data_IF_979555298104
#
_entry.id   IF_979555298104
#
_cell.length_a   1.000
_cell.length_b   1.000
_cell.length_c   1.000
_cell.angle_alpha   90.00
_cell.angle_beta   90.00
_cell.angle_gamma   90.00
#
_symmetry.space_group_name_H-M   'P 1'
#
loop_
_entity.id
_entity.type
_entity.pdbx_description
1 polymer ?
#
# COMPACT_ATOMS: atom_id res chain seq x y z
N UNK A 1 6.07 -1.22 -23.12
CA UNK A 1 5.70 -0.66 -21.85
C UNK A 1 4.86 0.57 -21.84
N UNK A 2 3.86 1.09 -20.94
CA UNK A 2 3.48 2.64 -20.82
C UNK A 2 4.18 3.44 -21.12
N UNK A 3 3.49 4.34 -22.30
CA UNK A 3 3.93 5.87 -22.07
C UNK A 3 4.06 6.57 -20.71
N UNK A 4 5.21 6.89 -20.23
CA UNK A 4 5.46 7.64 -19.02
C UNK A 4 6.37 7.48 -18.21
N UNK A 5 6.79 8.05 -16.83
CA UNK A 5 7.52 7.48 -16.06
C UNK A 5 6.97 6.35 -15.12
N UNK A 6 7.78 5.12 -14.79
CA UNK A 6 7.48 4.47 -14.00
C UNK A 6 6.51 5.05 -12.47
N UNK A 7 5.95 4.41 -12.01
CA UNK A 7 5.34 4.85 -10.54
C UNK A 7 5.81 3.84 -9.45
N UNK A 8 6.30 4.55 -8.25
CA UNK A 8 6.34 3.80 -7.33
C UNK A 8 5.30 4.81 -6.24
N UNK A 9 4.27 3.70 -5.74
CA UNK A 9 3.28 3.66 -4.95
C UNK A 9 3.77 3.34 -3.41
N UNK A 10 3.40 4.55 -2.54
CA UNK A 10 3.75 4.32 -1.28
C UNK A 10 2.62 4.42 -0.73
N UNK A 11 1.69 3.60 0.47
CA UNK A 11 0.54 3.38 0.84
C UNK A 11 1.06 3.36 2.62
N UNK A 12 0.28 4.14 3.23
CA UNK A 12 0.71 4.06 4.85
C UNK A 12 -0.63 4.35 5.12
N UNK A 13 -1.26 3.13 6.34
CA UNK A 13 -2.45 2.85 6.98
C UNK A 13 -1.89 3.05 8.74
N UNK A 14 -2.21 4.34 8.92
CA UNK A 14 -1.91 4.46 10.80
C UNK A 14 -3.30 4.64 11.23
N UNK A 15 -3.29 4.37 12.24
CA UNK A 15 -4.32 4.52 13.36
C UNK A 15 -4.18 5.50 14.14
N UNK A 16 -5.44 6.56 13.60
CA UNK A 16 -5.24 8.06 13.94
C UNK A 16 -5.83 8.15 15.04
N UNK A 17 -6.71 7.19 15.33
CA UNK A 17 -7.95 7.40 16.74
C UNK A 17 -7.48 6.86 18.19
N UNK A 18 -7.29 5.52 17.90
CA UNK A 18 -6.37 4.82 19.02
C UNK A 18 -5.03 5.05 18.91
N UNK A 19 -4.50 5.44 20.21
CA UNK A 19 -2.85 5.91 20.79
C UNK A 19 -2.14 4.66 20.78
N UNK A 20 -2.88 3.33 20.98
CA UNK A 20 -2.42 2.11 21.35
C UNK A 20 -2.09 1.23 20.11
N UNK A 21 -2.81 1.64 18.92
CA UNK A 21 -2.37 0.93 17.49
C UNK A 21 -1.56 1.89 17.04
N UNK A 22 -1.46 3.30 17.00
CA UNK A 22 -0.65 4.23 16.58
C UNK A 22 0.86 3.94 16.14
N UNK A 23 1.11 3.14 14.94
CA UNK A 23 1.94 2.80 14.43
C UNK A 23 3.29 3.83 14.37
N UNK A 24 4.03 4.08 15.42
CA UNK A 24 4.99 5.32 15.82
C UNK A 24 6.52 5.40 14.69
N UNK A 25 6.25 4.11 14.39
CA UNK A 25 7.80 3.26 12.87
C UNK A 25 7.62 3.94 11.56
N UNK A 26 6.15 3.75 11.17
CA UNK A 26 5.62 4.00 10.16
C UNK A 26 6.28 5.57 9.44
N UNK A 27 6.44 6.76 10.38
CA UNK A 27 6.76 7.93 10.30
C UNK A 27 8.69 7.87 9.77
N UNK A 28 9.17 7.21 10.71
CA UNK A 28 10.83 6.86 10.40
C UNK A 28 10.59 5.72 9.25
N UNK A 29 10.04 4.98 8.86
CA UNK A 29 9.61 4.47 7.51
C UNK A 29 9.76 4.78 6.67
N UNK A 30 8.89 5.72 6.40
CA UNK A 30 8.66 6.87 5.15
C UNK A 30 9.64 7.88 4.80
N UNK A 31 10.56 7.78 6.18
CA UNK A 31 11.01 9.19 5.92
C UNK A 31 12.33 8.36 5.45
N UNK A 32 12.44 7.11 5.85
CA UNK A 32 14.05 6.08 4.60
C UNK A 32 13.71 6.25 3.51
N UNK A 33 12.55 5.44 3.17
CA UNK A 33 11.81 5.20 1.60
C UNK A 33 12.21 6.17 0.99
N UNK A 34 11.57 7.58 1.23
CA UNK A 34 11.86 8.73 0.60
C UNK A 34 13.05 9.37 0.35
N UNK A 35 14.15 8.96 1.42
CA UNK A 35 15.56 9.25 1.52
C UNK A 35 16.32 8.43 0.23
N UNK A 36 15.82 7.22 0.27
CA UNK A 36 16.39 5.79 -0.54
C UNK A 36 15.91 6.14 -1.81
N UNK A 37 14.71 6.93 -2.52
CA UNK A 37 14.46 7.25 -3.72
C UNK A 37 14.67 8.49 -4.22
N UNK A 38 15.12 9.35 -3.50
CA UNK A 38 16.01 10.75 -3.49
C UNK A 38 16.67 10.82 -4.57
N UNK A 39 17.63 10.17 -5.34
CA UNK A 39 18.27 10.03 -6.47
C UNK A 39 17.57 9.89 -7.46
N UNK A 40 16.80 9.23 -7.15
CA UNK A 40 15.86 8.56 -7.96
C UNK A 40 15.07 9.91 -8.76
N UNK A 41 14.14 10.49 -7.77
CA UNK A 41 13.32 11.42 -7.90
C UNK A 41 13.87 12.47 -8.34
N UNK A 42 14.96 12.84 -7.92
CA UNK A 42 15.67 13.62 -8.53
C UNK A 42 16.26 14.32 -9.71
N UNK A 43 16.79 12.98 -10.63
CA UNK A 43 16.50 12.50 -11.97
C UNK A 43 15.70 12.28 -12.42
N UNK A 44 14.45 12.56 -11.68
CA UNK A 44 13.19 12.40 -12.83
C UNK A 44 12.94 10.75 -13.41
N UNK A 45 13.53 10.25 -12.76
CA UNK A 45 13.73 8.25 -13.43
C UNK A 45 12.34 8.01 -13.11
N UNK A 46 11.68 8.17 -12.13
CA UNK A 46 10.24 7.59 -11.47
C UNK A 46 9.36 9.15 -10.92
N UNK A 47 8.10 8.45 -11.08
CA UNK A 47 7.22 9.35 -10.24
C UNK A 47 7.08 8.30 -8.84
N UNK A 48 6.86 9.45 -7.81
CA UNK A 48 6.30 8.91 -6.30
C UNK A 48 5.14 9.45 -5.76
N UNK A 49 3.91 8.62 -6.06
CA UNK A 49 2.68 8.67 -5.57
C UNK A 49 2.70 8.31 -3.48
N UNK A 50 2.25 8.97 -2.82
CA UNK A 50 2.44 8.38 -1.70
C UNK A 50 0.95 9.01 -1.44
N UNK A 51 0.43 8.09 0.01
CA UNK A 51 -0.74 8.36 0.76
C UNK A 51 -0.23 8.33 2.46
N UNK A 52 -0.21 8.48 3.13
CA UNK A 52 0.04 8.53 4.56
C UNK A 52 -0.74 7.98 5.48
N UNK A 53 -2.27 8.39 4.60
CA UNK A 53 -3.03 7.85 6.09
C UNK A 53 -3.94 6.77 5.26
N UNK A 54 -3.59 5.88 4.17
CA UNK A 54 -4.63 5.10 3.41
C UNK A 54 -5.65 4.58 3.80
N UNK A 55 -6.29 4.33 3.62
CA UNK A 55 -7.39 3.40 3.08
C UNK A 55 -7.76 2.56 2.11
N UNK A 56 -8.46 1.56 2.14
CA UNK A 56 -8.21 0.43 1.38
C UNK A 56 -8.81 1.45 0.39
N UNK A 57 -10.00 2.34 0.01
CA UNK A 57 -10.24 2.84 -1.16
C UNK A 57 -9.23 3.95 -1.70
N UNK A 58 -8.68 4.51 -0.98
CA UNK A 58 -7.63 5.57 -1.19
C UNK A 58 -6.48 4.33 -2.20
N UNK A 59 -6.32 3.41 -1.34
CA UNK A 59 -5.44 2.71 -2.40
C UNK A 59 -5.58 1.91 -3.53
N UNK A 60 -7.08 1.50 -3.93
CA UNK A 60 -7.87 1.33 -5.16
C UNK A 60 -7.66 2.10 -5.86
N UNK A 61 -8.67 3.59 -5.65
CA UNK A 61 -8.61 4.81 -6.39
C UNK A 61 -7.00 5.07 -7.39
N UNK A 62 -6.36 4.64 -6.29
CA UNK A 62 -4.28 5.34 -6.89
C UNK A 62 -4.35 4.12 -8.34
N UNK A 63 -4.77 2.87 -8.26
CA UNK A 63 -4.82 1.71 -9.00
C UNK A 63 -5.50 2.18 -9.93
N UNK A 64 -6.73 2.56 -10.13
CA UNK A 64 -7.64 3.10 -11.15
C UNK A 64 -7.77 4.21 -11.84
N UNK A 65 -6.74 5.39 -11.01
CA UNK A 65 -6.07 6.72 -11.72
C UNK A 65 -5.68 5.87 -13.00
N UNK A 66 -6.45 6.65 -14.54
CA UNK A 66 -5.96 6.92 -15.67
C UNK A 66 -4.38 7.77 -15.65
N UNK A 67 -4.11 8.36 -14.45
CA UNK A 67 -2.74 9.03 -14.92
C UNK A 67 -2.03 7.60 -14.36
N UNK A 68 -2.13 6.67 -13.55
CA UNK A 68 -1.17 5.81 -13.05
C UNK A 68 -1.32 4.36 -13.98
N UNK A 69 -2.28 4.00 -14.59
CA UNK A 69 -2.43 3.09 -14.66
C UNK A 69 -1.52 2.05 -15.94
N UNK A 70 -1.06 1.52 -15.69
CA UNK A 70 0.20 0.23 -16.08
C UNK A 70 1.45 1.16 -15.86
N UNK A 71 1.23 2.12 -15.10
CA UNK A 71 2.85 2.68 -15.01
C UNK A 71 3.23 2.33 -13.52
N UNK A 72 2.52 2.08 -12.65
CA UNK A 72 2.61 1.55 -11.10
C UNK A 72 3.23 -0.04 -11.22
N UNK A 73 4.67 0.52 -11.17
CA UNK A 73 6.23 -0.47 -11.15
C UNK A 73 6.09 -1.29 -9.64
N UNK A 74 6.20 -0.26 -9.03
CA UNK A 74 6.33 -0.91 -7.24
C UNK A 74 5.38 -0.43 -6.53
N UNK A 75 5.07 -1.11 -5.44
CA UNK A 75 3.74 -1.08 -4.97
C UNK A 75 4.35 -1.09 -2.87
N UNK A 76 4.15 -0.56 -2.08
CA UNK A 76 4.68 -0.72 -0.62
C UNK A 76 3.68 -0.06 0.13
N UNK A 77 3.16 -1.05 1.09
CA UNK A 77 2.25 -1.08 2.12
C UNK A 77 2.85 -1.33 3.42
N UNK A 78 2.68 -0.23 4.21
CA UNK A 78 3.19 -0.02 6.07
C UNK A 78 2.35 0.29 6.64
N UNK A 79 1.34 -0.77 7.11
CA UNK A 79 0.76 -0.32 8.06
C UNK A 79 0.11 -1.77 9.30
N UNK A 80 -1.04 -1.49 9.72
CA UNK A 80 -1.02 -2.85 10.43
C UNK A 80 -1.15 -4.26 9.61
N UNK A 81 -0.64 -5.15 10.39
CA UNK A 81 -0.77 -6.45 9.69
C UNK A 81 -3.00 -7.13 9.70
N UNK A 82 -3.14 -6.56 11.06
CA UNK A 82 -4.97 -6.67 10.76
C UNK A 82 -5.48 -5.85 9.88
N UNK A 83 -5.23 -4.92 9.95
CA UNK A 83 -5.61 -3.89 8.20
C UNK A 83 -5.40 -4.13 7.26
N UNK A 84 -4.34 -5.03 6.88
CA UNK A 84 -4.30 -5.79 5.71
C UNK A 84 -4.47 -6.96 5.60
N UNK A 85 -5.05 -7.82 6.54
CA UNK A 85 -5.81 -8.91 6.53
C UNK A 85 -7.88 -8.73 6.26
N UNK A 86 -7.86 -7.19 7.39
CA UNK A 86 -9.55 -6.80 7.00
C UNK A 86 -9.61 -6.18 5.37
N UNK A 87 -8.07 -6.02 4.63
CA UNK A 87 -8.20 -5.41 3.49
C UNK A 87 -8.00 -6.93 2.10
N UNK A 88 -7.93 -8.25 3.02
CA UNK A 88 -8.64 -8.92 2.77
C UNK A 88 -9.64 -9.95 2.89
N UNK A 89 -10.60 -9.90 4.20
CA UNK A 89 -10.96 -10.73 4.50
C UNK A 89 -12.50 -9.79 4.65
N UNK A 90 -12.53 -8.66 3.74
CA UNK A 90 -13.82 -8.19 3.97
C UNK A 90 -14.63 -8.76 3.08
N UNK A 91 -16.12 -9.39 3.80
CA UNK A 91 -17.45 -9.41 3.62
C UNK A 91 -18.54 -9.37 4.55
N UNK A 92 -19.91 -8.77 4.80
CA UNK A 92 -20.39 -8.01 3.78
C UNK A 92 -21.80 -7.54 4.38
N UNK A 93 -22.41 -6.38 3.65
CA UNK A 93 -24.06 -6.74 3.98
C UNK A 93 -24.67 -6.96 2.76
N UNK A 94 -24.17 -7.29 1.90
CA UNK A 94 -25.15 -7.34 0.54
C UNK A 94 -24.13 -7.49 -0.12
N UNK A 95 -24.27 -9.24 -0.54
CA UNK A 95 -23.43 -10.20 -1.71
C UNK A 95 -22.43 -9.34 -2.91
N UNK A 96 -21.19 -9.22 -2.36
CA UNK A 96 -20.52 -9.92 -3.64
C UNK A 96 -19.25 -10.72 -3.12
N UNK A 97 -19.60 -11.75 -2.88
CA UNK A 97 -18.08 -12.78 -2.64
C UNK A 97 -17.12 -12.43 -3.35
N UNK A 98 -15.98 -12.07 -3.25
CA UNK A 98 -14.81 -12.29 -3.06
C UNK A 98 -13.78 -11.21 -2.54
N UNK A 99 -12.58 -11.31 -1.90
CA UNK A 99 -11.73 -10.93 -2.19
C UNK A 99 -10.50 -10.46 -0.91
N UNK A 100 -10.33 -11.65 -0.04
CA UNK A 100 -9.23 -12.23 0.34
C UNK A 100 -8.50 -13.18 -0.45
N UNK A 101 -8.98 -13.59 -1.49
CA UNK A 101 -7.67 -13.37 -2.44
C UNK A 101 -8.35 -12.62 -3.71
N UNK A 102 -9.03 -11.39 -3.57
CA UNK A 102 -9.00 -10.41 -4.36
C UNK A 102 -7.95 -8.88 -4.33
N UNK A 103 -7.59 -8.72 -3.28
CA UNK A 103 -6.32 -7.90 -3.27
C UNK A 103 -5.26 -8.27 -4.04
N UNK A 104 -4.89 -9.85 -3.16
CA UNK A 104 -3.66 -10.40 -4.27
C UNK A 104 -4.09 -10.63 -5.51
N UNK A 105 -5.29 -11.41 -6.21
CA UNK A 105 -5.71 -11.17 -7.30
C UNK A 105 -5.85 -9.78 -8.24
N UNK A 106 -6.08 -8.47 -7.34
CA UNK A 106 -6.20 -7.57 -7.84
C UNK A 106 -4.67 -6.78 -8.16
N UNK A 107 -3.56 -6.71 -6.92
CA UNK A 107 -2.30 -6.28 -7.20
C UNK A 107 -1.75 -7.88 -8.60
N UNK A 108 -2.05 -8.95 -8.35
CA UNK A 108 -1.92 -9.93 -9.59
C UNK A 108 -2.16 -9.28 -10.91
N UNK A 109 -3.30 -9.00 -10.87
CA UNK A 109 -3.95 -8.35 -12.26
C UNK A 109 -3.50 -6.86 -12.43
N UNK A 110 -2.57 -6.35 -12.02
CA UNK A 110 -2.35 -4.95 -12.41
C UNK A 110 -1.10 -4.63 -13.55
N UNK A 111 -1.55 -4.46 -14.35
CA UNK A 111 -0.77 -4.17 -15.56
C UNK A 111 0.52 -3.74 -15.13
N UNK A 112 1.85 -4.28 -15.18
CA UNK A 112 3.13 -3.29 -15.00
C UNK A 112 3.29 -3.30 -13.55
N UNK A 113 2.82 -3.90 -12.37
CA UNK A 113 3.18 -3.96 -11.25
C UNK A 113 4.39 -5.06 -11.17
N UNK A 114 5.06 -4.57 -10.64
CA UNK A 114 7.08 -6.15 -10.84
C UNK A 114 7.30 -5.97 -9.34
N UNK A 115 6.66 -5.63 -8.17
CA UNK A 115 7.05 -5.31 -7.26
C UNK A 115 6.41 -5.14 -5.85
N UNK A 116 6.24 -5.72 -5.18
CA UNK A 116 4.87 -5.51 -3.88
C UNK A 116 5.67 -5.98 -2.44
N UNK A 117 5.77 -4.91 -1.77
CA UNK A 117 6.37 -4.84 -0.39
C UNK A 117 5.39 -4.47 0.62
N UNK A 118 5.10 -5.57 1.63
CA UNK A 118 4.11 -5.47 2.77
C UNK A 118 4.84 -5.58 3.72
N UNK A 119 4.87 -4.14 4.92
CA UNK A 119 5.07 -3.99 5.78
C UNK A 119 4.31 -3.82 6.43
N UNK A 120 3.69 -5.24 7.26
CA UNK A 120 2.06 -5.53 8.14
C UNK A 120 3.29 -5.59 9.86
N UNK A 121 2.61 -4.86 10.83
CA UNK A 121 3.17 -5.06 12.34
C UNK A 121 2.21 -5.40 12.68
N UNK A 122 2.67 -7.07 13.10
CA UNK A 122 2.01 -8.04 13.95
C UNK A 122 2.38 -7.89 15.28
N UNK A 123 1.14 -7.40 15.99
CA UNK A 123 1.82 -6.92 17.09
C UNK A 123 -0.20 -7.41 18.29
N UNK A 124 0.15 -8.99 18.12
CA UNK A 124 -0.83 -9.27 19.24
C UNK A 124 -0.99 -10.75 19.40
N UNK A 125 -0.54 -11.50 18.29
CA UNK A 125 -1.01 -13.25 18.94
C UNK A 125 0.46 -13.86 18.65
N UNK A 126 1.71 -12.99 19.49
CA UNK A 126 2.74 -13.73 19.82
C UNK A 126 3.50 -13.46 20.96
N UNK A 127 2.53 -12.62 21.83
CA UNK A 127 3.21 -12.19 23.36
C UNK A 127 2.14 -12.28 24.16
N UNK A 128 1.20 -13.70 24.12
CA UNK A 128 0.42 -14.42 24.91
C UNK A 128 1.21 -15.65 24.76
N UNK A 129 2.71 -15.96 25.46
CA UNK A 129 2.50 -17.36 25.77
C UNK A 129 2.40 -17.43 27.54
#
# INVERSE_FOLDING_TARGET
MPEGKPVIFLAFANDQQDQARYLRGLAAELRGIRNALGPARQAQAVEIVERANATVGDIIDVFQDPAYSGRIRVFHYGGHADSYRLLLEAEDGSGQVAHAEGLNQFLAGQPGLEVVFLNGCSTQDQAMD
#
